data_IF_650435159856
#
_entry.id   IF_650435159856
#
_cell.length_a   1.000
_cell.length_b   1.000
_cell.length_c   1.000
_cell.angle_alpha   90.00
_cell.angle_beta   90.00
_cell.angle_gamma   90.00
#
_symmetry.space_group_name_H-M   'P 1'
#
loop_
_entity.id
_entity.type
_entity.pdbx_description
1 polymer ?
#
# COMPACT_ATOMS: atom_id res chain seq x y z
N UNK A 1 -1.69 29.62 3.42
CA UNK A 1 -1.81 28.93 4.83
C UNK A 1 -0.57 28.08 4.48
N UNK A 2 0.15 28.13 5.52
CA UNK A 2 1.69 27.32 5.75
C UNK A 2 1.33 25.63 5.55
N UNK A 3 1.50 25.29 4.64
CA UNK A 3 1.48 23.93 4.67
C UNK A 3 2.07 22.36 5.41
N UNK A 4 1.07 22.20 6.09
CA UNK A 4 1.85 21.50 7.29
C UNK A 4 2.20 20.16 6.66
N UNK A 5 3.58 20.13 7.35
CA UNK A 5 4.68 18.98 6.74
C UNK A 5 3.49 17.37 7.23
N UNK A 6 3.76 16.76 6.31
CA UNK A 6 3.51 15.09 6.14
C UNK A 6 4.61 14.18 6.65
N UNK A 7 4.64 13.79 8.22
CA UNK A 7 5.10 12.65 8.63
C UNK A 7 5.82 11.60 7.77
N UNK A 8 6.64 11.14 7.50
CA UNK A 8 6.79 9.36 6.47
C UNK A 8 7.61 8.74 7.13
N UNK A 9 7.74 7.62 7.21
CA UNK A 9 8.44 6.61 7.12
C UNK A 9 9.25 5.67 6.13
N UNK A 10 10.31 5.33 5.90
CA UNK A 10 10.97 4.07 5.08
C UNK A 10 10.91 2.63 5.83
N UNK A 11 10.22 1.86 5.67
CA UNK A 11 10.41 0.57 6.26
C UNK A 11 11.07 -0.62 4.96
N UNK A 12 11.80 -1.54 5.82
CA UNK A 12 11.98 -2.61 4.84
C UNK A 12 10.93 -3.62 5.78
N UNK A 13 9.92 -4.01 4.75
CA UNK A 13 9.71 -4.92 5.10
C UNK A 13 9.24 -6.23 4.50
N UNK A 14 9.11 -7.12 5.48
CA UNK A 14 9.52 -9.00 5.62
C UNK A 14 10.65 -9.32 5.78
N UNK A 15 11.32 -8.67 6.83
CA UNK A 15 12.69 -8.63 7.33
C UNK A 15 12.90 -7.92 8.72
N UNK A 16 13.81 -8.70 9.28
CA UNK A 16 14.21 -8.02 11.01
C UNK A 16 15.86 -7.24 10.87
N UNK A 17 16.23 -7.58 9.43
CA UNK A 17 17.84 -6.63 8.86
C UNK A 17 17.32 -5.47 8.27
N UNK A 18 17.95 -4.33 8.68
CA UNK A 18 17.98 -3.18 7.98
C UNK A 18 18.55 -3.40 6.47
N UNK A 19 18.09 -2.79 5.02
CA UNK A 19 18.72 -2.45 3.89
C UNK A 19 18.37 -4.48 3.04
N UNK A 20 17.39 -5.05 4.01
CA UNK A 20 16.82 -6.43 2.75
C UNK A 20 15.17 -6.37 3.42
N UNK A 21 14.69 -7.35 2.44
CA UNK A 21 13.63 -7.50 2.45
C UNK A 21 13.03 -6.58 1.27
N UNK A 22 11.35 -6.20 1.52
CA UNK A 22 11.00 -4.77 0.38
C UNK A 22 11.00 -3.41 0.88
N UNK A 23 11.28 -2.79 0.05
CA UNK A 23 11.54 -1.47 0.74
C UNK A 23 9.84 -0.66 0.44
N UNK A 24 9.63 -0.32 1.75
CA UNK A 24 8.00 0.39 1.28
C UNK A 24 8.05 2.19 2.16
N UNK A 25 7.46 2.98 1.51
CA UNK A 25 7.45 4.60 1.89
C UNK A 25 5.48 4.42 3.03
N UNK A 26 5.62 5.16 4.21
CA UNK A 26 4.47 4.89 4.65
C UNK A 26 4.30 6.60 4.97
N UNK A 27 3.41 6.70 4.58
CA UNK A 27 2.94 8.68 4.67
C UNK A 27 1.77 8.99 5.57
N UNK A 28 1.64 9.25 6.86
CA UNK A 28 0.51 9.88 7.84
C UNK A 28 0.39 11.09 6.84
N UNK A 29 -0.99 11.24 6.46
CA UNK A 29 -2.00 11.84 5.91
C UNK A 29 -2.90 12.98 6.90
N UNK A 30 -2.95 14.15 7.54
CA UNK A 30 -3.52 14.06 8.28
C UNK A 30 -5.73 15.05 7.25
N UNK A 31 -5.35 15.02 6.04
CA UNK A 31 -6.34 14.93 4.71
C UNK A 31 -5.92 14.31 4.13
N UNK A 32 -7.26 14.06 3.00
CA UNK A 32 -7.40 13.24 1.57
C UNK A 32 -6.34 14.46 1.04
N UNK A 33 -5.51 13.80 0.07
CA UNK A 33 -4.87 14.30 -0.74
C UNK A 33 -5.55 13.64 -2.35
N UNK A 34 -4.87 15.11 -3.00
CA UNK A 34 -5.33 14.57 -4.86
C UNK A 34 -4.57 13.00 -4.92
N UNK A 35 -5.22 12.54 -6.19
CA UNK A 35 -4.41 11.46 -7.12
C UNK A 35 -3.00 11.82 -7.41
N UNK A 36 -3.05 13.04 -7.99
CA UNK A 36 -2.05 13.43 -8.92
C UNK A 36 -0.64 13.59 -7.75
N UNK A 37 -0.91 14.14 -6.54
CA UNK A 37 -0.21 14.61 -5.60
C UNK A 37 0.61 13.24 -5.13
N UNK A 38 -0.62 12.47 -4.80
CA UNK A 38 -0.04 11.31 -4.32
C UNK A 38 0.66 9.97 -4.97
N UNK A 39 0.65 10.47 -6.30
CA UNK A 39 1.29 10.03 -7.45
C UNK A 39 2.60 10.46 -7.53
N UNK A 40 2.72 11.88 -7.18
CA UNK A 40 4.17 12.57 -7.49
C UNK A 40 4.99 12.18 -6.24
N UNK A 41 4.28 12.07 -5.11
CA UNK A 41 4.89 11.87 -3.86
C UNK A 41 5.83 10.04 -3.84
N UNK A 42 4.90 9.58 -4.50
CA UNK A 42 5.48 7.95 -4.67
C UNK A 42 6.38 7.91 -5.58
N UNK A 43 5.87 8.57 -6.59
CA UNK A 43 7.72 8.99 -7.77
C UNK A 43 8.67 9.42 -6.88
N UNK A 44 8.47 10.65 -5.96
CA UNK A 44 9.64 10.99 -5.31
C UNK A 44 10.42 10.25 -4.71
N UNK A 45 9.96 9.27 -4.00
CA UNK A 45 10.50 8.32 -3.15
C UNK A 45 11.05 7.46 -4.48
N UNK A 46 10.64 7.05 -5.16
CA UNK A 46 10.82 6.23 -6.71
C UNK A 46 12.11 4.80 -5.56
N UNK A 47 10.61 4.34 -4.69
CA UNK A 47 10.67 2.73 -4.31
C UNK A 47 9.59 1.70 -4.62
N UNK A 48 9.99 0.85 -3.99
CA UNK A 48 8.73 -0.41 -4.51
C UNK A 48 6.84 0.25 -4.40
N UNK A 49 6.88 0.67 -3.05
CA UNK A 49 5.99 0.85 -2.75
C UNK A 49 5.58 2.25 -1.80
N UNK A 50 4.73 3.06 -2.08
CA UNK A 50 4.27 4.17 -1.26
C UNK A 50 2.94 3.75 -0.58
N UNK A 51 2.71 3.99 0.80
CA UNK A 51 1.47 3.90 1.37
C UNK A 51 1.18 4.92 2.03
N UNK A 52 -0.19 5.64 1.77
CA UNK A 52 -0.68 6.70 2.54
C UNK A 52 -2.08 6.06 3.73
N UNK A 53 -1.75 6.66 4.87
CA UNK A 53 -2.58 6.43 5.99
C UNK A 53 -3.67 8.10 6.18
N UNK A 54 -4.52 7.95 5.97
CA UNK A 54 -5.41 8.59 6.85
C UNK A 54 -6.50 8.88 8.00
N UNK A 55 -6.37 9.26 9.23
CA UNK A 55 -7.32 9.05 10.44
C UNK A 55 -8.43 9.02 9.40
N UNK A 56 -9.11 8.09 10.08
CA UNK A 56 -11.00 7.80 10.41
C UNK A 56 -11.14 8.14 11.56
N UNK A 57 -11.95 9.47 11.56
CA UNK A 57 -12.05 10.00 13.31
C UNK A 57 -13.53 9.77 13.39
N UNK A 58 -14.01 9.80 14.59
CA UNK A 58 -15.32 9.29 15.41
C UNK A 58 -15.06 7.82 15.42
N UNK A 59 -14.19 7.12 15.55
CA UNK A 59 -14.34 5.85 15.97
C UNK A 59 -13.72 5.99 17.50
N UNK A 60 -14.33 4.57 17.84
CA UNK A 60 -13.68 4.51 19.45
C UNK A 60 -12.44 3.67 19.32
N UNK A 61 -11.37 3.30 18.60
CA UNK A 61 -10.71 2.71 18.55
C UNK A 61 -9.68 3.46 16.91
N UNK A 62 -8.27 3.64 17.00
CA UNK A 62 -7.42 4.51 15.55
C UNK A 62 -7.91 3.35 14.80
N UNK A 63 -8.48 3.98 13.57
CA UNK A 63 -8.93 3.63 12.45
C UNK A 63 -8.26 4.38 10.95
N UNK A 64 -7.68 4.07 9.90
CA UNK A 64 -7.11 4.69 8.97
C UNK A 64 -7.42 4.04 7.53
N UNK A 65 -8.09 5.29 6.66
CA UNK A 65 -7.96 5.01 5.01
C UNK A 65 -6.66 4.57 4.54
N UNK A 66 -6.53 3.47 3.68
CA UNK A 66 -5.34 3.19 3.44
C UNK A 66 -5.27 3.36 1.82
N UNK A 67 -4.26 3.85 1.04
CA UNK A 67 -3.91 3.71 -0.43
C UNK A 67 -2.45 3.60 -0.38
N UNK A 68 -2.72 2.47 -1.82
CA UNK A 68 -0.79 2.33 -2.19
C UNK A 68 -0.63 2.53 -3.45
N UNK A 69 0.45 2.90 -4.11
CA UNK A 69 0.94 3.18 -4.88
C UNK A 69 2.47 3.14 -5.17
N UNK A 70 2.32 2.46 -6.62
CA UNK A 70 3.88 2.50 -6.83
C UNK A 70 4.54 3.76 -7.35
N UNK A 71 5.96 4.20 -8.05
CA UNK A 71 6.44 5.34 -8.57
C UNK A 71 5.50 5.74 -9.61
N UNK A 72 4.73 4.45 -10.69
CA UNK A 72 4.14 5.56 -11.79
C UNK A 72 2.66 4.96 -11.95
N UNK A 73 2.17 3.80 -11.03
CA UNK A 73 0.53 3.48 -11.60
C UNK A 73 -0.15 3.15 -9.90
N UNK A 74 -1.46 3.53 -9.71
CA UNK A 74 -1.74 2.97 -9.01
C UNK A 74 -3.37 2.29 -9.80
N UNK A 75 -3.87 1.15 -10.56
CA UNK A 75 -4.71 0.84 -11.05
C UNK A 75 -6.11 0.32 -9.47
N UNK A 76 -6.81 1.38 -9.61
CA UNK A 76 -8.41 1.22 -8.70
C UNK A 76 -9.20 0.51 -9.59
N UNK A 77 -9.98 -0.25 -9.12
CA UNK A 77 -11.06 -1.23 -9.49
C UNK A 77 -12.20 -0.60 -8.41
N UNK A 78 -13.33 -0.86 -9.19
CA UNK A 78 -14.82 -0.85 -8.15
C UNK A 78 -14.98 -1.71 -7.31
N UNK A 79 -14.48 -2.46 -7.16
CA UNK A 79 -14.49 -3.96 -6.00
C UNK A 79 -13.80 -4.78 -5.94
N UNK A 80 -13.88 -5.27 -4.57
CA UNK A 80 -12.63 -6.52 -4.59
C UNK A 80 -12.91 -7.47 -5.13
N UNK A 81 -14.17 -8.10 -5.76
CA UNK A 81 -14.63 -8.78 -6.88
C UNK A 81 -13.47 -9.05 -7.65
N UNK A 82 -13.78 -7.44 -8.55
CA UNK A 82 -12.88 -7.07 -9.58
C UNK A 82 -11.19 -7.10 -9.22
N UNK A 83 -11.00 -6.97 -8.15
CA UNK A 83 -9.38 -7.32 -7.73
C UNK A 83 -9.29 -8.72 -7.94
N UNK A 84 -10.00 -9.39 -7.47
CA UNK A 84 -10.09 -11.30 -7.61
C UNK A 84 -9.96 -11.83 -9.00
N UNK A 85 -10.48 -10.81 -9.47
CA UNK A 85 -11.12 -11.52 -11.07
C UNK A 85 -10.16 -10.84 -12.04
N UNK A 86 -9.29 -9.70 -12.00
CA UNK A 86 -8.12 -9.48 -12.86
C UNK A 86 -7.38 -10.42 -13.38
N UNK A 87 -7.58 -10.75 -14.60
CA UNK A 87 -6.14 -11.49 -15.90
C UNK A 87 -5.46 -9.94 -16.29
N UNK A 88 -4.51 -9.94 -15.44
CA UNK A 88 -3.11 -8.79 -15.88
C UNK A 88 -3.01 -9.63 -17.43
N UNK A 89 -2.67 -8.71 -18.16
CA UNK A 89 -2.00 -8.61 -19.41
C UNK A 89 -0.58 -8.14 -19.45
N UNK A 90 0.01 -9.52 -18.97
CA UNK A 90 1.68 -9.05 -19.06
C UNK A 90 2.58 -9.16 -19.49
N UNK A 91 2.70 -9.01 -20.62
CA UNK A 91 2.60 -8.37 -21.95
C UNK A 91 2.86 -6.93 -22.18
N UNK A 92 1.60 -6.19 -21.90
CA UNK A 92 1.42 -4.96 -21.36
C UNK A 92 2.57 -4.32 -20.06
N UNK A 93 1.75 -4.90 -19.04
CA UNK A 93 2.71 -4.43 -18.06
C UNK A 93 4.19 -4.57 -18.13
N UNK A 94 4.97 -5.67 -18.80
CA UNK A 94 6.34 -5.45 -18.87
C UNK A 94 7.16 -4.05 -19.31
N UNK A 95 5.64 -3.62 -20.52
CA UNK A 95 5.88 -2.68 -21.40
C UNK A 95 5.38 -1.05 -20.43
N UNK A 96 4.96 -1.43 -19.70
CA UNK A 96 4.49 -0.01 -18.66
C UNK A 96 5.75 0.42 -17.85
N UNK A 97 6.02 1.83 -17.63
CA UNK A 97 7.21 2.33 -17.27
C UNK A 97 6.85 1.84 -15.39
N UNK A 98 7.84 1.59 -14.56
CA UNK A 98 8.18 1.15 -13.19
C UNK A 98 8.09 -0.23 -13.11
N UNK A 99 8.02 -0.92 -11.50
CA UNK A 99 8.20 -2.18 -11.77
C UNK A 99 7.21 -2.93 -11.75
N UNK A 100 6.12 -2.57 -11.37
CA UNK A 100 4.77 -3.58 -11.43
C UNK A 100 3.38 -2.40 -11.32
N UNK A 101 2.41 -3.41 -11.25
CA UNK A 101 0.94 -3.09 -11.31
C UNK A 101 0.24 -3.28 -10.24
N UNK A 102 0.13 -2.35 -9.32
CA UNK A 102 -1.00 -2.74 -8.11
C UNK A 102 -2.69 -2.21 -8.47
N UNK A 103 -3.21 -3.07 -8.05
CA UNK A 103 -4.60 -3.48 -8.25
C UNK A 103 -5.81 -3.43 -7.28
N UNK A 104 -6.12 -2.60 -6.57
CA UNK A 104 -7.03 -2.30 -5.19
C UNK A 104 -8.61 -1.77 -5.66
N UNK A 105 -8.98 -2.39 -4.76
CA UNK A 105 -10.41 -2.21 -4.54
C UNK A 105 -11.23 -2.92 -3.62
N UNK A 106 -12.50 -2.14 -3.17
CA UNK A 106 -13.35 -2.01 -1.95
C UNK A 106 -13.20 -3.67 -1.48
N UNK A 107 -13.03 -4.39 -0.36
CA UNK A 107 -13.69 -5.51 -0.71
C UNK A 107 -15.14 -5.74 -0.17
N UNK A 108 -15.75 -6.35 -0.69
CA UNK A 108 -16.98 -6.83 -0.34
C UNK A 108 -17.67 -6.56 1.42
N UNK A 109 -18.84 -6.18 1.69
CA UNK A 109 -19.10 -5.96 3.22
C UNK A 109 -18.69 -7.32 3.89
N UNK A 110 -19.42 -8.54 3.61
CA UNK A 110 -19.31 -9.78 3.72
C UNK A 110 -17.57 -10.61 4.19
N UNK A 111 -16.77 -9.91 3.52
CA UNK A 111 -15.58 -10.47 3.47
C UNK A 111 -14.74 -9.83 4.92
N UNK A 112 -14.93 -8.73 6.08
CA UNK A 112 -14.43 -8.87 6.92
C UNK A 112 -12.61 -7.58 6.60
N UNK A 113 -12.95 -7.45 5.59
CA UNK A 113 -11.68 -6.16 5.20
C UNK A 113 -12.22 -5.37 4.57
N UNK A 114 -11.55 -4.33 4.29
CA UNK A 114 -11.98 -2.66 4.07
C UNK A 114 -11.47 -2.96 2.78
N UNK A 115 -10.25 -3.21 2.08
CA UNK A 115 -9.71 -3.39 0.62
C UNK A 115 -9.40 -4.82 0.28
N UNK A 116 -9.16 -5.13 -0.68
CA UNK A 116 -8.17 -6.19 -1.81
C UNK A 116 -7.26 -5.55 -2.00
N UNK A 117 -6.37 -6.09 -2.29
CA UNK A 117 -4.95 -5.74 -3.15
C UNK A 117 -4.13 -6.66 -4.04
N UNK A 118 -3.72 -6.55 -5.06
CA UNK A 118 -2.65 -7.61 -5.96
C UNK A 118 -1.58 -6.70 -6.32
N UNK A 119 -0.55 -7.41 -6.59
CA UNK A 119 0.58 -6.55 -6.87
C UNK A 119 0.66 -7.67 -8.16
N UNK A 120 1.03 -6.85 -9.53
CA UNK A 120 1.51 -7.59 -11.03
C UNK A 120 3.05 -7.17 -11.04
N UNK A 121 4.17 -8.27 -11.21
CA UNK A 121 5.49 -7.37 -11.86
C UNK A 121 6.75 -8.71 -12.37
N UNK A 122 5.68 -8.81 -13.53
CA UNK A 122 6.57 -9.98 -14.59
C UNK A 122 7.43 -9.68 -14.88
N UNK A 123 8.33 -7.98 -15.12
CA UNK A 123 9.44 -7.68 -15.22
C UNK A 123 10.52 -8.33 -15.02
N UNK A 124 10.30 -8.54 -13.44
CA UNK A 124 11.04 -9.48 -12.38
C UNK A 124 10.87 -11.17 -12.76
N UNK A 125 10.22 -11.00 -13.50
CA UNK A 125 10.00 -12.58 -13.99
C UNK A 125 9.35 -13.33 -12.65
N UNK A 126 8.64 -12.82 -12.59
CA UNK A 126 7.48 -13.15 -11.38
C UNK A 126 6.10 -12.11 -11.73
N UNK A 127 5.31 -12.92 -12.30
CA UNK A 127 3.78 -12.82 -12.80
C UNK A 127 2.98 -12.11 -11.80
N UNK A 128 3.12 -12.29 -10.54
CA UNK A 128 2.21 -11.89 -9.32
C UNK A 128 3.26 -12.19 -8.08
N UNK A 129 3.65 -11.11 -7.34
CA UNK A 129 4.45 -10.71 -6.64
C UNK A 129 3.83 -12.13 -4.64
N UNK A 130 3.91 -13.19 -4.95
CA UNK A 130 3.66 -14.35 -4.25
C UNK A 130 2.23 -14.04 -3.66
N UNK A 131 1.48 -14.99 -3.73
CA UNK A 131 0.56 -15.27 -2.93
C UNK A 131 0.81 -15.74 -1.25
N UNK A 132 1.87 -16.00 -1.43
CA UNK A 132 2.87 -16.01 -0.05
C UNK A 132 3.55 -15.04 0.42
N UNK A 133 3.17 -14.07 0.90
CA UNK A 133 3.98 -13.13 1.81
C UNK A 133 4.57 -13.21 2.39
N UNK A 134 5.97 -12.56 3.56
CA UNK A 134 6.13 -12.70 4.51
C UNK A 134 4.69 -13.48 5.76
N UNK A 135 5.65 -14.10 6.60
CA UNK A 135 4.79 -14.66 7.78
C UNK A 135 3.95 -13.17 8.38
N UNK A 136 2.48 -13.13 7.70
CA UNK A 136 1.66 -11.90 8.80
C UNK A 136 1.18 -12.45 9.57
N UNK A 137 1.20 -12.45 10.53
CA UNK A 137 -0.09 -12.89 11.89
C UNK A 137 -0.63 -12.21 11.60
N UNK A 138 -1.91 -12.30 10.81
CA UNK A 138 -3.04 -11.45 10.61
C UNK A 138 -4.05 -12.29 12.10
N UNK A 139 -4.01 -11.43 13.23
CA UNK A 139 -5.11 -11.46 13.62
C UNK A 139 -6.74 -10.72 13.63
N UNK A 140 -7.42 -11.72 13.42
CA UNK A 140 -8.84 -11.04 13.11
C UNK A 140 -9.75 -10.94 14.80
N UNK A 141 -9.91 -9.56 15.26
CA UNK A 141 -10.71 -9.07 16.58
C UNK A 141 -12.34 -9.28 16.24
N UNK A 142 -13.03 -10.54 15.51
CA UNK A 142 -13.62 -10.64 15.82
C UNK A 142 -15.03 -9.30 16.18
N UNK A 143 -14.82 -9.21 17.46
CA UNK A 143 -15.70 -8.37 18.72
C UNK A 143 -15.88 -6.85 18.05
N UNK A 144 -14.63 -6.51 17.18
CA UNK A 144 -14.23 -5.27 17.16
C UNK A 144 -14.18 -5.35 15.41
N UNK A 145 -14.52 -6.17 14.30
CA UNK A 145 -14.04 -6.03 13.32
C UNK A 145 -13.09 -5.54 13.05
N UNK A 146 -12.14 -6.08 13.03
CA UNK A 146 -10.62 -5.69 12.67
C UNK A 146 -9.62 -6.96 12.19
N UNK A 147 -8.85 -6.30 11.57
CA UNK A 147 -7.69 -7.14 11.30
C UNK A 147 -6.11 -6.31 11.29
N UNK A 148 -5.36 -6.91 12.11
CA UNK A 148 -4.06 -6.91 13.18
C UNK A 148 -3.41 -7.06 11.53
N UNK A 149 -2.45 -6.46 10.79
CA UNK A 149 -1.58 -7.17 10.08
C UNK A 149 -0.27 -6.94 11.04
N UNK A 150 -0.01 -7.95 11.34
CA UNK A 150 1.68 -8.06 12.05
C UNK A 150 2.90 -8.82 11.41
N UNK A 151 3.27 -8.21 9.83
CA UNK A 151 5.25 -8.43 9.61
C UNK A 151 5.84 -7.99 10.48
N UNK A 152 7.13 -8.62 10.12
CA UNK A 152 8.47 -7.94 10.88
C UNK A 152 8.66 -6.80 10.04
N UNK A 153 9.24 -5.62 10.17
CA UNK A 153 9.59 -4.46 9.18
C UNK A 153 10.28 -3.88 9.91
N UNK A 154 11.28 -3.02 9.65
CA UNK A 154 12.13 -2.45 10.49
C UNK A 154 12.03 -0.94 9.53
N UNK A 155 11.36 0.14 10.62
CA UNK A 155 11.96 1.64 10.17
C UNK A 155 13.22 1.89 9.95
N UNK A 156 13.24 2.22 8.37
CA UNK A 156 14.91 2.60 8.09
C UNK A 156 15.41 4.19 7.81
N UNK A 157 14.17 4.76 7.66
CA UNK A 157 14.42 6.10 7.46
C UNK A 157 13.04 6.87 8.44
N UNK A 158 13.20 8.03 8.91
CA UNK A 158 11.63 8.92 8.94
C UNK A 158 12.25 10.30 9.09
N UNK A 159 11.11 11.20 8.13
CA UNK A 159 11.19 12.24 8.10
C UNK A 159 10.07 13.29 7.95
N UNK A 160 10.14 14.60 7.47
CA UNK A 160 8.85 15.33 7.09
C UNK A 160 8.77 15.90 5.52
N UNK A 161 7.90 15.33 4.85
CA UNK A 161 7.40 15.96 3.37
C UNK A 161 6.77 17.30 3.12
N UNK A 162 7.89 18.42 2.98
CA UNK A 162 7.36 20.03 3.06
C UNK A 162 6.85 20.78 2.14
N UNK A 163 6.37 19.78 1.27
CA UNK A 163 5.63 20.40 -0.21
C UNK A 163 4.24 20.99 -0.28
#
# INVERSE_FOLDING_TARGET
MAKKPVKYYVVDAFTDSAFKGNPAAVCLLEEEKDIQWLQSLAAEFNISETCYLIPIHGTSVPRFGLRWFTPTAEVVVKSGKDVTEVQPEFDAIIKCPGMGVIVTGVAPPESGFDIYSRYFCPKFGIDEASARGGVLNLHVDEQKQRVYLRGKAITVMEGCVLV
#
